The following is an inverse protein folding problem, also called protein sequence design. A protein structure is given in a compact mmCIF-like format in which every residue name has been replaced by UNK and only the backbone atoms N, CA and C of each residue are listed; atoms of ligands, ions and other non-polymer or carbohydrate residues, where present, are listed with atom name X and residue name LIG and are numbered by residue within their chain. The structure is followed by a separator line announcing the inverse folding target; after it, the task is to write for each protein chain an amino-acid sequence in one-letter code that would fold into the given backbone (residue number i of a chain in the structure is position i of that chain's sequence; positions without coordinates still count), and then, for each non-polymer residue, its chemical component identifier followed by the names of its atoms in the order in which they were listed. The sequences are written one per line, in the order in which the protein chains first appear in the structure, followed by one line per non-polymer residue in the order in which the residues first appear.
data_IF_734869907252
#
_entry.id   IF_734869907252
#
_cell.length_a   1.000
_cell.length_b   1.000
_cell.length_c   1.000
_cell.angle_alpha   90.00
_cell.angle_beta   90.00
_cell.angle_gamma   90.00
#
_symmetry.space_group_name_H-M   'P 1'
#
loop_
_entity.id
_entity.type
_entity.pdbx_description
1 polymer ?
#
# COMPACT_ATOMS: atom_id res chain seq x y z
N UNK A 1 -37.08 11.33 23.03
CA UNK A 1 -36.01 11.74 22.61
C UNK A 1 -34.71 11.25 22.90
N UNK A 2 -34.90 10.21 22.38
CA UNK A 2 -33.16 9.16 22.66
C UNK A 2 -33.19 8.38 21.32
N UNK A 3 -33.65 8.77 20.04
CA UNK A 3 -34.33 8.09 18.90
C UNK A 3 -33.08 8.35 17.89
N UNK A 4 -32.42 10.18 17.91
CA UNK A 4 -31.70 11.39 17.11
C UNK A 4 -30.39 11.01 17.29
N UNK A 5 -29.67 10.34 18.34
CA UNK A 5 -28.44 10.07 18.46
C UNK A 5 -27.62 8.74 18.13
N UNK A 6 -28.49 7.78 17.59
CA UNK A 6 -27.99 6.76 17.95
C UNK A 6 -27.60 6.23 15.96
N UNK A 7 -28.53 7.47 15.56
CA UNK A 7 -28.55 7.22 13.99
C UNK A 7 -26.97 8.16 13.46
N UNK A 8 -26.81 8.85 14.37
CA UNK A 8 -25.38 9.97 13.92
C UNK A 8 -23.85 8.42 14.20
N UNK A 9 -23.88 7.94 15.43
CA UNK A 9 -22.89 6.91 15.38
C UNK A 9 -22.84 5.50 14.10
N UNK A 10 -24.00 5.06 14.44
CA UNK A 10 -24.32 3.74 13.60
C UNK A 10 -23.73 3.95 12.85
N UNK A 11 -24.92 4.95 11.66
CA UNK A 11 -24.67 5.49 10.37
C UNK A 11 -23.09 5.70 9.83
N UNK A 12 -22.26 6.46 11.01
CA UNK A 12 -20.78 6.40 10.39
C UNK A 12 -20.13 5.05 10.34
N UNK A 13 -20.52 4.49 11.18
CA UNK A 13 -19.85 2.83 11.48
C UNK A 13 -20.84 2.35 9.89
N UNK A 14 -21.72 2.21 9.52
CA UNK A 14 -22.40 1.66 8.46
C UNK A 14 -21.35 2.10 7.36
N UNK A 15 -21.28 3.28 7.08
CA UNK A 15 -19.87 3.76 6.08
C UNK A 15 -18.67 3.80 6.27
N UNK A 16 -18.16 3.45 7.57
CA UNK A 16 -16.89 2.64 7.65
C UNK A 16 -16.79 0.95 7.35
N UNK A 17 -17.63 0.76 7.21
CA UNK A 17 -17.44 -0.72 7.02
C UNK A 17 -17.99 -1.06 5.34
N UNK A 18 -18.52 -0.40 4.70
CA UNK A 18 -19.05 -0.01 3.64
C UNK A 18 -17.83 0.08 2.68
N UNK A 19 -17.02 1.37 3.38
CA UNK A 19 -15.50 1.80 2.56
C UNK A 19 -14.14 0.64 3.25
N UNK A 20 -14.31 0.27 3.97
CA UNK A 20 -13.64 -0.71 4.47
C UNK A 20 -13.77 -2.20 3.61
N UNK A 21 -14.89 -2.52 2.97
CA UNK A 21 -15.55 -3.59 2.38
C UNK A 21 -14.71 -3.43 0.87
N UNK A 22 -14.95 -1.82 0.17
CA UNK A 22 -14.59 -1.36 -1.11
C UNK A 22 -12.62 -1.29 -1.65
N UNK A 23 -12.54 -0.96 -0.37
CA UNK A 23 -10.61 -0.84 0.00
C UNK A 23 -9.93 -2.41 -0.10
N UNK A 24 -11.02 -3.34 0.39
CA UNK A 24 -10.69 -4.97 0.57
C UNK A 24 -10.88 -5.24 -0.83
N UNK A 25 -11.71 -4.66 -1.79
CA UNK A 25 -12.17 -5.52 -2.72
C UNK A 25 -10.48 -5.23 -4.36
N UNK A 26 -10.55 -3.66 -3.37
CA UNK A 26 -9.41 -2.87 -4.10
C UNK A 26 -7.90 -3.54 -4.07
N UNK A 27 -7.79 -4.04 -2.90
CA UNK A 27 -6.59 -4.72 -2.21
C UNK A 27 -6.51 -6.04 -3.01
N UNK A 28 -8.05 -6.58 -3.46
CA UNK A 28 -8.09 -8.20 -3.46
C UNK A 28 -7.34 -8.09 -4.96
N UNK A 29 -8.21 -7.36 -5.38
CA UNK A 29 -8.02 -6.90 -7.28
C UNK A 29 -6.38 -6.30 -7.46
N UNK A 30 -5.95 -5.47 -6.49
CA UNK A 30 -4.63 -5.07 -6.74
C UNK A 30 -3.39 -6.21 -6.60
N UNK A 31 -4.06 -6.87 -5.56
CA UNK A 31 -3.06 -8.43 -5.65
C UNK A 31 -3.19 -9.14 -6.44
N UNK A 32 -4.44 -9.53 -7.00
CA UNK A 32 -4.39 -10.02 -8.21
C UNK A 32 -3.81 -9.85 -9.74
N UNK A 33 -3.72 -8.35 -9.83
CA UNK A 33 -3.09 -7.51 -10.75
C UNK A 33 -1.18 -8.16 -10.74
N UNK A 34 -0.96 -7.36 -9.21
CA UNK A 34 0.72 -7.92 -8.87
C UNK A 34 0.90 -9.03 -8.64
N UNK A 35 -0.20 -9.94 -8.93
CA UNK A 35 0.70 -11.03 -8.91
C UNK A 35 0.91 -11.79 -10.37
N UNK A 36 0.23 -11.14 -11.22
CA UNK A 36 0.44 -11.52 -12.66
C UNK A 36 1.96 -11.37 -13.19
N UNK A 37 2.22 -9.42 -12.84
CA UNK A 37 3.09 -8.91 -12.68
C UNK A 37 4.62 -9.35 -11.59
N UNK A 38 4.51 -10.68 -10.73
CA UNK A 38 5.39 -10.75 -9.39
C UNK A 38 6.76 -11.09 -9.89
N UNK A 39 6.70 -11.93 -11.01
CA UNK A 39 8.05 -12.11 -11.95
C UNK A 39 8.92 -10.85 -12.25
N UNK A 40 8.10 -10.30 -12.81
CA UNK A 40 8.50 -8.84 -13.51
C UNK A 40 9.39 -8.15 -12.22
N UNK A 41 8.43 -8.07 -11.09
CA UNK A 41 9.08 -7.06 -9.96
C UNK A 41 10.15 -7.99 -9.02
N UNK A 42 10.56 -9.78 -9.02
CA UNK A 42 11.04 -10.07 -8.20
C UNK A 42 12.59 -9.67 -9.42
N UNK A 43 12.59 -9.94 -10.59
CA UNK A 43 14.02 -9.88 -11.42
C UNK A 43 14.57 -8.20 -11.12
N UNK A 44 12.96 -6.81 -10.86
CA UNK A 44 13.49 -5.61 -10.60
C UNK A 44 14.10 -5.35 -8.97
N UNK A 45 14.01 -6.47 -8.08
CA UNK A 45 14.25 -6.99 -6.83
C UNK A 45 15.37 -6.99 -7.00
N UNK A 46 16.21 -8.49 -8.05
CA UNK A 46 17.48 -8.69 -8.27
C UNK A 46 18.70 -7.92 -8.59
N UNK A 47 18.35 -6.91 -9.66
CA UNK A 47 18.96 -6.23 -10.47
C UNK A 47 19.85 -4.99 -9.33
N UNK A 48 18.96 -4.68 -8.14
CA UNK A 48 19.32 -4.34 -7.08
C UNK A 48 20.65 -4.73 -5.83
N UNK A 49 20.49 -6.17 -6.14
CA UNK A 49 21.22 -6.73 -5.11
C UNK A 49 22.23 -7.48 -6.17
N UNK A 50 22.41 -6.87 -7.06
CA UNK A 50 24.18 -7.44 -8.12
C UNK A 50 25.45 -8.23 -6.67
N UNK A 51 25.34 -9.25 -7.05
CA UNK A 51 26.26 -9.88 -5.87
C UNK A 51 25.15 -10.70 -5.22
N UNK A 52 24.46 -11.18 -5.10
CA UNK A 52 23.49 -12.07 -4.17
C UNK A 52 22.76 -13.04 -5.20
N UNK A 53 23.33 -14.45 -5.06
CA UNK A 53 22.49 -15.36 -5.62
C UNK A 53 21.21 -15.50 -4.65
N UNK A 54 20.03 -15.28 -5.00
CA UNK A 54 19.16 -15.46 -4.60
C UNK A 54 18.78 -17.09 -4.18
N UNK A 55 19.27 -17.38 -3.34
CA UNK A 55 19.01 -19.30 -3.59
C UNK A 55 17.63 -19.34 -2.70
N UNK A 56 16.64 -20.24 -3.30
CA UNK A 56 15.82 -20.79 -2.66
C UNK A 56 16.15 -21.87 -1.81
N UNK A 57 16.27 -21.86 -0.19
CA UNK A 57 16.84 -22.65 0.38
C UNK A 57 15.55 -23.51 0.57
N UNK A 58 14.44 -23.04 0.31
CA UNK A 58 13.20 -24.10 0.43
C UNK A 58 12.40 -23.86 -0.72
N UNK A 59 11.41 -25.04 -1.60
CA UNK A 59 10.26 -24.48 -2.80
C UNK A 59 9.09 -24.24 -1.92
N UNK A 60 9.13 -24.18 -0.47
CA UNK A 60 7.93 -23.47 0.07
C UNK A 60 8.13 -21.86 0.31
N UNK A 61 9.39 -21.57 0.27
CA UNK A 61 9.93 -19.98 0.30
C UNK A 61 9.69 -19.03 -0.66
N UNK A 62 9.96 -20.05 -2.03
CA UNK A 62 9.33 -19.24 -3.21
C UNK A 62 8.04 -18.67 -3.24
N UNK A 63 6.96 -19.80 -3.03
CA UNK A 63 5.78 -19.69 -2.84
C UNK A 63 5.21 -18.41 -1.62
N UNK A 64 5.88 -18.64 -0.94
CA UNK A 64 5.64 -17.32 0.17
C UNK A 64 6.12 -15.93 0.21
N UNK A 65 7.58 -15.77 -0.49
CA UNK A 65 7.85 -14.76 -1.09
C UNK A 65 7.17 -14.16 -2.26
N UNK A 66 6.28 -14.93 -3.50
CA UNK A 66 6.03 -14.50 -4.27
C UNK A 66 3.81 -13.43 -3.81
N UNK A 67 4.07 -14.46 -2.24
CA UNK A 67 2.43 -14.09 -1.98
C UNK A 67 2.63 -12.80 -1.39
N UNK A 68 3.91 -12.74 -0.72
CA UNK A 68 3.95 -11.00 0.48
C UNK A 68 4.73 -10.28 -0.71
N UNK A 69 5.26 -10.70 -1.84
CA UNK A 69 5.36 -9.49 -2.87
C UNK A 69 4.27 -9.32 -3.55
N UNK A 70 3.45 -10.15 -4.34
CA UNK A 70 2.40 -9.64 -4.83
C UNK A 70 0.98 -8.68 -3.49
N UNK A 71 1.13 -9.48 -2.33
CA UNK A 71 0.35 -8.75 -1.61
C UNK A 71 0.97 -7.53 -1.30
N UNK A 72 2.08 -7.11 -0.95
CA UNK A 72 2.85 -5.54 -1.18
C UNK A 72 2.65 -5.07 -2.33
N UNK A 73 2.79 -5.22 -3.08
CA UNK A 73 2.73 -4.74 -4.68
C UNK A 73 1.45 -4.38 -5.08
N UNK A 74 0.35 -5.32 -4.93
CA UNK A 74 -1.51 -5.42 -4.79
C UNK A 74 -1.91 -4.09 -3.89
N UNK A 75 -0.82 -3.94 -2.67
CA UNK A 75 -1.69 -2.59 -1.89
C UNK A 75 -1.18 -1.62 -2.11
N UNK A 76 0.39 -1.53 -2.65
CA UNK A 76 0.34 -0.19 -3.10
C UNK A 76 -0.15 0.25 -4.51
N UNK A 77 -0.88 -0.71 -5.34
CA UNK A 77 -1.49 -0.16 -6.73
C UNK A 77 -2.72 0.02 -6.06
N UNK A 78 -3.44 -1.01 -4.76
CA UNK A 78 -4.45 -0.33 -4.42
C UNK A 78 -4.60 1.16 -3.56
N UNK A 79 -3.47 1.93 -2.96
CA UNK A 79 -3.53 2.67 -2.49
C UNK A 79 -3.94 3.83 -3.04
N UNK A 80 -4.29 4.21 -4.40
CA UNK A 80 -4.81 5.38 -5.03
C UNK A 80 -6.56 5.20 -4.39
N UNK A 81 -7.33 3.85 -4.20
CA UNK A 81 -8.53 3.64 -3.82
C UNK A 81 -8.29 3.90 -2.39
N UNK A 82 -7.75 3.59 -2.05
CA UNK A 82 -7.86 3.46 -0.32
C UNK A 82 -7.82 4.59 0.20
N UNK A 83 -6.76 5.82 -0.33
CA UNK A 83 -6.85 6.85 -0.17
C UNK A 83 -8.01 7.96 -0.70
N UNK A 84 -8.65 7.77 -1.63
CA UNK A 84 -10.01 8.27 -2.14
C UNK A 84 -11.30 7.85 -1.04
N UNK A 85 -11.24 6.63 -0.44
CA UNK A 85 -12.17 6.06 0.46
C UNK A 85 -11.45 6.52 1.90
N UNK A 86 -10.70 6.68 1.92
CA UNK A 86 -10.16 7.47 3.42
C UNK A 86 -10.88 8.86 3.47
N UNK A 87 -10.34 9.60 2.11
CA UNK A 87 -10.70 10.61 2.04
C UNK A 87 -12.45 11.21 2.07
N UNK A 88 -13.07 10.13 1.44
CA UNK A 88 -14.50 9.91 1.48
C UNK A 88 -15.03 9.81 2.81
N UNK A 89 -14.70 8.80 3.64
CA UNK A 89 -15.05 8.23 5.16
C UNK A 89 -14.87 9.62 5.88
N UNK A 90 -13.57 10.51 5.66
CA UNK A 90 -13.53 11.65 6.91
C UNK A 90 -14.73 12.85 6.20
N UNK A 91 -14.69 13.37 5.11
CA UNK A 91 -15.48 14.16 4.40
C UNK A 91 -17.04 14.64 5.12
N UNK A 92 -17.56 14.02 5.64
CA UNK A 92 -19.21 14.12 6.59
C UNK A 92 -18.60 14.88 7.65
N UNK A 93 -17.38 14.62 8.37
CA UNK A 93 -17.08 15.23 9.21
C UNK A 93 -16.66 16.42 9.04
N UNK A 94 -16.23 17.15 7.71
CA UNK A 94 -15.54 18.62 7.39
C UNK A 94 -16.59 19.34 7.37
N UNK A 95 -16.10 20.84 6.98
CA UNK A 95 -16.63 22.30 6.83
C UNK A 95 -16.86 22.02 5.06
N UNK A 96 -17.85 23.14 4.46
CA UNK A 96 -17.59 22.70 2.61
C UNK A 96 -16.66 23.40 2.48
N UNK A 97 -15.67 24.71 3.02
CA UNK A 97 -14.27 24.73 2.88
C UNK A 97 -12.95 24.19 2.94
N UNK A 98 -13.32 23.55 4.18
CA UNK A 98 -12.11 22.38 4.11
C UNK A 98 -12.80 20.88 3.38
N UNK A 99 -13.39 21.15 2.71
CA UNK A 99 -13.86 19.58 1.68
C UNK A 99 -12.61 20.29 1.09
N UNK A 100 -13.10 21.21 0.09
CA UNK A 100 -12.30 21.92 -1.09
C UNK A 100 -10.67 21.79 -0.77
N UNK A 101 -10.28 21.99 0.56
CA UNK A 101 -8.73 21.64 0.51
C UNK A 101 -8.51 20.40 0.61
N UNK A 102 -9.35 19.45 1.10
CA UNK A 102 -8.93 17.89 0.99
C UNK A 102 -8.68 17.40 -0.48
N UNK A 103 -9.62 18.02 -1.03
CA UNK A 103 -9.62 17.48 -2.72
C UNK A 103 -8.24 17.70 -3.33
N UNK A 104 -8.40 19.15 -3.11
CA UNK A 104 -6.84 19.42 -3.44
C UNK A 104 -5.30 18.95 -3.31
N UNK A 105 -5.62 18.41 -1.73
CA UNK A 105 -4.39 17.74 -1.33
C UNK A 105 -4.48 16.32 -1.62
N UNK A 106 -5.01 15.78 -2.55
CA UNK A 106 -5.62 14.52 -2.46
C UNK A 106 -4.64 14.09 -3.61
N UNK A 107 -4.50 14.51 -5.10
CA UNK A 107 -2.89 14.32 -5.86
C UNK A 107 -1.87 14.94 -5.16
N UNK A 108 -1.76 15.40 -4.16
CA UNK A 108 -0.29 16.09 -3.35
C UNK A 108 -0.09 14.64 -2.64
N UNK A 109 -1.30 13.58 -2.04
CA UNK A 109 -0.56 12.58 -1.24
C UNK A 109 -0.38 11.02 -2.03
N UNK A 110 -1.00 11.56 -3.37
CA UNK A 110 -0.63 10.16 -4.07
C UNK A 110 0.75 10.45 -4.98
N UNK A 111 1.17 11.84 -5.12
CA UNK A 111 2.55 11.73 -5.38
C UNK A 111 3.36 12.13 -4.71
N UNK A 112 3.03 12.60 -3.24
CA UNK A 112 4.26 11.81 -2.02
C UNK A 112 4.37 10.45 -2.10
N UNK A 113 3.22 9.69 -2.07
CA UNK A 113 3.23 8.04 -1.93
C UNK A 113 3.85 7.72 -3.44
N UNK A 114 3.88 8.23 -4.51
CA UNK A 114 4.42 7.66 -5.02
C UNK A 114 6.15 7.73 -5.66
N UNK A 115 6.54 9.11 -4.81
CA UNK A 115 7.97 9.50 -4.63
C UNK A 115 8.47 8.92 -3.48
N UNK A 116 7.71 8.73 -2.20
CA UNK A 116 8.08 7.75 -1.43
C UNK A 116 8.21 6.21 -2.04
N UNK A 117 7.55 5.37 -2.83
CA UNK A 117 7.92 4.26 -3.77
C UNK A 117 9.24 4.31 -4.25
N UNK A 118 9.28 5.42 -5.00
CA UNK A 118 10.15 5.49 -5.93
C UNK A 118 11.66 5.71 -4.55
N UNK A 119 11.58 6.62 -4.31
CA UNK A 119 12.83 6.63 -3.54
C UNK A 119 13.37 5.40 -2.09
N UNK A 120 12.03 4.84 -1.49
CA UNK A 120 12.29 3.61 -0.98
C UNK A 120 13.39 2.74 -1.58
N UNK A 121 12.53 2.65 -3.04
CA UNK A 121 13.79 1.82 -4.14
C UNK A 121 15.02 2.09 -4.48
N UNK A 122 15.22 3.53 -4.80
CA UNK A 122 16.42 3.88 -5.58
C UNK A 122 17.28 4.41 -4.43
N UNK A 123 16.92 4.91 -2.92
CA UNK A 123 17.98 5.34 -2.24
C UNK A 123 17.34 4.85 -0.86
N UNK A 124 16.71 4.41 -0.52
CA UNK A 124 17.06 3.52 0.76
C UNK A 124 17.33 2.08 0.74
N UNK A 125 16.92 0.88 -0.85
CA UNK A 125 17.26 -0.29 -0.64
C UNK A 125 19.08 -0.19 -0.99
N UNK A 126 19.68 0.09 -2.14
CA UNK A 126 21.00 -0.08 -1.16
C UNK A 126 22.29 0.57 -0.56
N UNK A 127 21.91 1.58 0.21
CA UNK A 127 22.52 1.34 1.58
C UNK A 127 21.75 0.36 2.57
N UNK A 128 21.39 0.07 2.69
CA UNK A 128 20.70 -1.22 3.49
C UNK A 128 21.02 -2.17 3.15
N UNK A 129 21.29 -2.66 1.62
CA UNK A 129 22.10 -3.62 1.10
C UNK A 129 23.57 -3.82 1.52
N UNK A 130 24.37 -2.96 1.14
CA UNK A 130 25.43 -2.13 1.62
C UNK A 130 25.38 -2.40 3.27
N UNK A 131 24.80 -2.26 4.23
CA UNK A 131 24.72 -2.35 5.57
C UNK A 131 24.96 -4.02 5.94
N UNK A 132 23.78 -4.20 5.40
CA UNK A 132 23.83 -5.77 5.63
C UNK A 132 25.08 -6.86 5.08
N UNK A 133 25.45 -6.50 3.76
CA UNK A 133 26.64 -7.27 3.85
C UNK A 133 27.76 -6.87 4.46
N UNK A 134 28.13 -5.73 5.06
CA UNK A 134 29.21 -5.52 5.75
C UNK A 134 29.32 -5.81 7.47
N UNK A 135 27.76 -5.86 7.74
CA UNK A 135 27.34 -6.58 9.24
C UNK A 135 27.66 -7.78 8.62
N UNK A 136 27.90 -8.51 8.24
CA UNK A 136 28.02 -10.11 7.64
C UNK A 136 29.43 -10.53 7.83
N UNK A 137 30.04 -9.71 7.56
CA UNK A 137 31.53 -9.93 6.99
C UNK A 137 32.53 -9.35 7.91
N UNK A 138 32.30 -9.06 9.20
CA UNK A 138 32.98 -8.35 10.26
C UNK A 138 32.80 -9.29 11.71
#
# INVERSE_FOLDING_TARGET
MVEDEKLTIMGHLEDLRKRLMWSAIAVAIGTAISFVFAEDIIEILKSVAEGVKLQAIEPTEMIGTYFKLSLAGGLVLATPVIIYEVVMFIRPALTRKERTYLYTLLPGVLIAFAVGVVFAYFVLVPPAMTFLFNFGSG
#
